data_IF_870439623093
#
_entry.id   IF_870439623093
#
_cell.length_a   1.000
_cell.length_b   1.000
_cell.length_c   1.000
_cell.angle_alpha   90.00
_cell.angle_beta   90.00
_cell.angle_gamma   90.00
#
_symmetry.space_group_name_H-M   'P 1'
#
loop_
_entity.id
_entity.type
_entity.pdbx_description
1 polymer ?
#
# COMPACT_ATOMS: atom_id res chain seq x y z
N UNK A 1 -16.98 25.82 -4.83
CA UNK A 1 -16.51 25.09 -3.10
C UNK A 1 -17.46 25.99 -2.27
N UNK A 2 -18.10 25.82 -1.36
CA UNK A 2 -18.43 26.87 -0.38
C UNK A 2 -17.77 27.67 0.11
N UNK A 3 -18.53 28.89 0.12
CA UNK A 3 -18.06 30.08 0.95
C UNK A 3 -17.50 30.18 2.29
N UNK A 4 -17.76 28.71 3.14
CA UNK A 4 -17.52 28.75 4.65
C UNK A 4 -16.51 27.75 4.25
N UNK A 5 -15.49 27.23 3.29
CA UNK A 5 -14.58 26.65 2.83
C UNK A 5 -13.20 27.07 3.70
N UNK A 6 -12.61 27.12 4.39
CA UNK A 6 -11.30 26.77 5.30
C UNK A 6 -10.27 27.60 4.22
N UNK A 7 -9.62 28.73 3.91
CA UNK A 7 -8.60 29.21 3.07
C UNK A 7 -7.46 27.97 3.04
N UNK A 8 -7.23 27.56 3.97
CA UNK A 8 -6.32 26.91 3.78
C UNK A 8 -6.39 25.54 3.35
N UNK A 9 -7.97 24.50 2.53
CA UNK A 9 -8.09 23.94 2.36
C UNK A 9 -7.93 23.96 1.12
N UNK A 10 -8.45 25.43 0.54
CA UNK A 10 -8.62 25.51 -0.72
C UNK A 10 -7.77 25.36 -2.30
N UNK A 11 -6.47 25.01 -1.91
CA UNK A 11 -5.37 24.70 -2.17
C UNK A 11 -5.14 22.86 -2.42
N UNK A 12 -6.06 22.24 -1.36
CA UNK A 12 -5.85 21.28 -1.37
C UNK A 12 -6.71 20.37 -2.56
N UNK A 13 -5.89 19.51 -3.64
CA UNK A 13 -6.91 18.51 -4.46
C UNK A 13 -6.87 17.08 -4.21
N UNK A 14 -8.04 16.73 -3.43
CA UNK A 14 -8.26 15.40 -3.04
C UNK A 14 -7.30 14.17 -3.73
N UNK A 15 -7.07 13.08 -3.27
CA UNK A 15 -6.80 11.72 -4.14
C UNK A 15 -8.24 11.27 -4.75
N UNK A 16 -7.63 11.39 -6.31
CA UNK A 16 -8.58 10.20 -7.28
C UNK A 16 -7.69 9.00 -7.02
N UNK A 17 -9.17 7.90 -6.69
CA UNK A 17 -8.84 6.47 -6.40
C UNK A 17 -9.70 5.88 -7.47
N UNK A 18 -8.95 4.97 -7.74
CA UNK A 18 -9.45 4.30 -9.12
C UNK A 18 -10.64 3.71 -9.22
N UNK A 19 -11.09 3.85 -10.47
CA UNK A 19 -12.55 3.80 -11.03
C UNK A 19 -13.19 2.44 -10.46
N UNK A 20 -14.34 2.82 -10.12
CA UNK A 20 -15.43 1.43 -9.87
C UNK A 20 -16.29 1.72 -11.00
N UNK A 21 -17.00 1.83 -12.20
CA UNK A 21 -18.24 1.99 -12.93
C UNK A 21 -18.98 0.87 -12.69
N UNK A 22 -20.37 1.31 -12.79
CA UNK A 22 -21.27 0.02 -12.48
C UNK A 22 -22.10 -0.19 -13.56
N UNK A 23 -21.67 0.63 -14.56
CA UNK A 23 -22.49 0.12 -16.12
C UNK A 23 -22.58 -0.95 -16.61
N UNK A 24 -21.56 -2.05 -16.34
CA UNK A 24 -21.49 -3.88 -16.85
C UNK A 24 -20.43 -4.40 -15.42
N UNK A 25 -20.37 -5.44 -16.13
CA UNK A 25 -19.17 -6.44 -14.91
C UNK A 25 -17.87 -6.09 -15.63
N UNK A 26 -17.23 -5.85 -14.59
CA UNK A 26 -15.50 -5.79 -15.63
C UNK A 26 -14.80 -6.75 -14.42
N UNK A 27 -13.83 -7.63 -15.27
CA UNK A 27 -12.65 -7.59 -15.08
C UNK A 27 -11.88 -6.80 -14.02
N UNK A 28 -11.81 -6.52 -12.73
CA UNK A 28 -10.91 -5.73 -11.88
C UNK A 28 -9.62 -5.67 -11.40
N UNK A 29 -8.64 -5.37 -12.21
CA UNK A 29 -7.48 -5.21 -12.37
C UNK A 29 -6.55 -3.68 -12.08
N UNK A 30 -7.84 -3.10 -11.86
CA UNK A 30 -7.13 -1.32 -11.02
C UNK A 30 -6.77 -0.83 -9.98
N UNK A 31 -7.08 -1.32 -8.78
CA UNK A 31 -6.72 -0.91 -7.26
C UNK A 31 -6.15 -2.18 -6.37
N UNK A 32 -5.52 -2.97 -7.44
CA UNK A 32 -5.13 -3.98 -6.35
C UNK A 32 -5.08 -5.02 -5.16
N UNK A 33 -6.48 -4.82 -5.56
CA UNK A 33 -7.18 -5.71 -4.55
C UNK A 33 -6.91 -7.45 -4.90
N UNK A 34 -6.73 -7.95 -4.00
CA UNK A 34 -6.73 -9.59 -4.04
C UNK A 34 -8.00 -9.93 -4.89
N UNK A 35 -7.61 -11.52 -6.01
CA UNK A 35 -8.57 -12.15 -6.23
C UNK A 35 -9.09 -13.28 -5.72
N UNK A 36 -8.44 -13.45 -4.59
CA UNK A 36 -9.11 -14.50 -3.45
C UNK A 36 -9.72 -14.03 -2.50
N UNK A 37 -11.00 -14.86 -2.12
CA UNK A 37 -11.39 -14.75 -0.97
C UNK A 37 -10.78 -14.75 0.52
N UNK A 38 -11.75 -13.85 1.32
CA UNK A 38 -10.87 -14.07 2.71
C UNK A 38 -10.97 -15.36 2.80
N UNK A 39 -9.88 -15.49 4.22
CA UNK A 39 -9.51 -17.22 4.58
C UNK A 39 -11.24 -17.58 4.89
N UNK A 40 -11.24 -18.95 5.29
CA UNK A 40 -12.14 -19.45 5.48
C UNK A 40 -12.44 -19.06 7.38
N UNK A 41 -11.30 -18.91 7.95
CA UNK A 41 -11.20 -18.53 9.40
C UNK A 41 -11.82 -16.96 9.34
N UNK A 42 -11.28 -16.53 8.65
CA UNK A 42 -12.37 -15.01 8.98
C UNK A 42 -13.42 -14.98 8.44
N UNK A 43 -13.84 -15.81 7.57
CA UNK A 43 -15.36 -15.86 7.37
C UNK A 43 -15.81 -16.45 8.60
N UNK A 44 -15.04 -17.37 9.36
CA UNK A 44 -16.40 -17.69 10.63
C UNK A 44 -16.18 -16.84 11.59
N UNK A 45 -14.70 -16.42 11.94
CA UNK A 45 -14.70 -14.80 12.79
C UNK A 45 -15.26 -13.73 12.68
N UNK A 46 -16.20 -13.19 12.02
CA UNK A 46 -17.19 -12.82 11.03
C UNK A 46 -18.49 -13.07 11.36
N UNK A 47 -18.88 -13.55 12.19
CA UNK A 47 -20.02 -14.75 13.11
C UNK A 47 -21.28 -13.37 13.01
N UNK A 48 -22.14 -14.16 13.32
CA UNK A 48 -23.10 -13.53 13.64
C UNK A 48 -23.47 -12.81 15.29
N UNK A 49 -22.94 -13.90 16.46
CA UNK A 49 -22.52 -13.21 17.61
C UNK A 49 -22.01 -12.10 17.71
N UNK A 50 -20.74 -12.16 16.64
CA UNK A 50 -20.31 -10.43 16.32
C UNK A 50 -20.82 -9.51 16.01
N UNK A 51 -21.62 -9.47 15.17
CA UNK A 51 -22.66 -8.55 14.88
C UNK A 51 -23.56 -8.08 15.75
N UNK A 52 -24.37 -9.10 16.65
CA UNK A 52 -25.24 -9.25 17.50
C UNK A 52 -24.13 -8.23 18.81
N UNK A 53 -22.83 -7.41 18.68
CA UNK A 53 -22.33 -6.80 19.82
C UNK A 53 -22.31 -5.47 19.23
N UNK A 54 -22.24 -5.17 17.72
CA UNK A 54 -22.00 -3.91 17.24
C UNK A 54 -22.94 -3.09 18.06
N UNK A 55 -23.71 -3.24 18.48
CA UNK A 55 -24.12 -2.03 19.56
C UNK A 55 -23.71 -1.50 20.79
N UNK A 56 -21.71 -2.30 20.87
CA UNK A 56 -21.27 -1.80 21.81
C UNK A 56 -19.79 -1.40 21.45
N UNK A 57 -19.15 -0.47 21.91
CA UNK A 57 -18.17 0.23 21.41
C UNK A 57 -17.23 -1.16 21.60
N UNK A 58 -15.77 -0.92 20.09
CA UNK A 58 -14.92 -1.97 20.83
C UNK A 58 -13.85 -1.61 21.52
N UNK A 59 -12.84 -2.80 21.62
CA UNK A 59 -11.60 -2.18 22.63
C UNK A 59 -11.07 -1.36 22.25
N UNK A 60 -10.74 -0.39 22.60
CA UNK A 60 -9.80 1.00 22.40
C UNK A 60 -8.56 0.41 22.55
N UNK A 61 -8.15 -0.19 23.31
CA UNK A 61 -6.33 -0.57 23.27
C UNK A 61 -6.15 -1.96 22.17
N UNK A 62 -7.59 -2.51 21.30
CA UNK A 62 -7.08 -3.27 20.53
C UNK A 62 -6.51 -4.67 20.72
N UNK A 63 -6.47 -5.11 22.21
CA UNK A 63 -5.29 -5.83 22.76
C UNK A 63 -5.24 -7.50 22.42
N UNK A 64 -6.32 -7.73 21.97
CA UNK A 64 -6.43 -9.18 21.67
C UNK A 64 -5.74 -8.96 20.19
N UNK A 65 -5.98 -8.72 18.96
CA UNK A 65 -5.12 -8.04 17.98
C UNK A 65 -3.53 -7.97 18.03
N UNK A 66 -3.29 -6.82 19.31
CA UNK A 66 -1.94 -6.54 19.03
C UNK A 66 -1.42 -7.52 19.62
N UNK A 67 -1.95 -8.36 20.43
CA UNK A 67 -0.87 -9.87 21.17
C UNK A 67 -0.90 -10.65 20.16
N UNK A 68 -1.79 -10.99 19.16
CA UNK A 68 -1.34 -12.09 17.76
C UNK A 68 -0.79 -11.06 16.89
N UNK A 69 -0.60 -10.18 16.17
CA UNK A 69 0.20 -9.38 15.47
C UNK A 69 1.80 -9.11 16.21
N UNK A 70 1.98 -8.92 17.61
CA UNK A 70 2.69 -9.15 18.59
C UNK A 70 3.79 -10.61 17.95
N UNK A 71 2.83 -11.38 18.76
CA UNK A 71 3.51 -12.98 18.42
C UNK A 71 3.62 -13.34 17.04
N UNK A 72 3.18 -12.59 15.91
CA UNK A 72 3.17 -13.16 14.87
C UNK A 72 4.62 -12.39 13.79
N UNK A 73 4.82 -11.33 14.20
CA UNK A 73 6.14 -10.47 14.13
C UNK A 73 7.36 -10.38 14.57
N UNK A 74 6.84 -10.78 15.25
CA UNK A 74 8.34 -11.52 16.93
C UNK A 74 8.65 -10.31 17.25
N UNK A 75 7.25 -9.51 17.88
CA UNK A 75 7.21 -7.72 18.56
C UNK A 75 6.77 -8.03 20.08
N UNK A 76 6.63 -6.71 20.77
CA UNK A 76 6.14 -6.34 21.66
C UNK A 76 4.65 -5.86 21.20
N UNK A 77 3.93 -6.22 22.14
CA UNK A 77 2.74 -5.37 22.22
C UNK A 77 2.67 -3.60 21.81
N UNK A 78 3.46 -3.21 22.30
CA UNK A 78 3.97 -1.80 22.89
C UNK A 78 4.75 -1.36 21.79
N UNK A 79 5.15 -1.94 20.72
CA UNK A 79 5.72 -1.91 19.52
C UNK A 79 4.79 -1.98 18.22
N UNK A 80 3.55 -2.25 17.84
CA UNK A 80 2.54 -2.56 17.26
C UNK A 80 1.46 -1.55 17.58
N UNK A 81 0.65 -0.77 16.34
CA UNK A 81 -0.47 -0.19 16.51
C UNK A 81 -0.81 -0.17 15.20
N UNK A 82 -2.82 -0.75 15.48
CA UNK A 82 -3.27 -0.93 14.28
C UNK A 82 -3.79 0.68 13.96
N UNK A 83 -4.74 0.39 12.70
CA UNK A 83 -5.27 1.77 12.20
C UNK A 83 -6.24 1.13 11.28
N UNK A 84 -7.29 2.05 10.82
CA UNK A 84 -7.90 2.34 9.58
C UNK A 84 -7.46 2.00 8.46
N UNK A 85 -6.92 0.68 8.11
CA UNK A 85 -6.21 0.60 6.94
C UNK A 85 -4.61 1.25 7.03
N UNK A 86 -3.48 1.42 6.47
CA UNK A 86 -2.26 2.16 6.51
C UNK A 86 -2.22 3.40 6.36
N UNK A 87 -3.32 3.74 5.64
CA UNK A 87 -3.43 5.07 4.93
C UNK A 87 -3.77 6.03 6.35
N UNK A 88 -4.44 5.46 7.52
CA UNK A 88 -5.01 6.05 8.63
C UNK A 88 -3.01 5.99 9.65
N UNK A 89 -2.41 5.25 9.32
CA UNK A 89 -0.83 4.83 10.22
C UNK A 89 -0.02 5.63 9.65
N UNK A 90 -0.14 5.98 7.96
CA UNK A 90 0.40 6.89 7.45
C UNK A 90 0.21 8.20 7.66
N UNK A 91 -1.08 8.42 7.72
CA UNK A 91 -1.43 9.86 8.11
C UNK A 91 -1.08 10.49 9.69
N UNK A 92 -1.24 9.47 10.43
CA UNK A 92 -0.93 9.59 12.14
C UNK A 92 0.70 9.84 12.07
N UNK A 93 1.64 8.76 11.20
CA UNK A 93 3.03 9.60 11.56
C UNK A 93 3.21 10.62 10.92
N UNK A 94 2.83 11.05 9.86
CA UNK A 94 3.32 12.45 9.05
C UNK A 94 2.33 13.46 10.30
N UNK A 95 1.34 13.44 10.89
CA UNK A 95 0.99 14.42 11.86
C UNK A 95 1.73 14.31 13.07
N UNK A 96 2.43 12.98 13.27
CA UNK A 96 3.58 12.85 14.53
C UNK A 96 5.07 13.28 14.27
N UNK A 97 5.32 12.68 12.83
CA UNK A 97 6.88 13.65 12.90
C UNK A 97 6.84 14.19 11.66
N UNK A 98 6.21 15.11 11.46
CA UNK A 98 6.33 16.29 10.50
C UNK A 98 5.75 17.53 10.98
N UNK A 99 6.05 18.53 10.38
CA UNK A 99 5.13 20.09 10.88
C UNK A 99 5.77 20.79 9.43
N UNK A 100 5.34 22.30 9.89
CA UNK A 100 6.02 23.71 8.73
C UNK A 100 7.57 23.65 9.16
N UNK A 101 8.59 23.38 9.69
CA UNK A 101 9.66 23.25 9.86
C UNK A 101 10.46 21.49 9.68
N UNK A 102 9.62 20.47 9.74
CA UNK A 102 9.77 19.19 9.47
C UNK A 102 9.08 18.58 8.36
N UNK A 103 9.88 18.49 7.05
CA UNK A 103 9.16 17.72 5.97
C UNK A 103 9.33 16.94 6.05
N UNK A 104 8.78 16.44 4.68
CA UNK A 104 8.22 14.97 4.54
C UNK A 104 9.12 15.06 2.82
N UNK A 105 10.03 13.71 2.90
CA UNK A 105 11.19 13.63 1.60
C UNK A 105 10.34 12.11 1.01
N UNK A 106 10.21 11.78 -0.24
CA UNK A 106 9.45 11.34 -0.81
C UNK A 106 9.77 10.68 -2.33
N UNK A 107 9.42 10.34 -3.17
CA UNK A 107 9.91 10.22 -4.43
C UNK A 107 8.56 10.49 -5.32
N UNK A 108 9.69 11.41 -6.38
CA UNK A 108 8.01 11.99 -7.22
C UNK A 108 7.36 11.17 -8.02
N UNK A 109 7.72 9.72 -8.49
CA UNK A 109 6.38 8.50 -8.71
C UNK A 109 6.19 7.83 -7.43
N UNK A 110 5.43 7.66 -6.71
CA UNK A 110 5.18 6.83 -5.66
C UNK A 110 3.50 7.07 -5.79
N UNK A 111 3.09 6.44 -3.95
CA UNK A 111 2.13 6.41 -3.58
C UNK A 111 1.13 8.03 -3.25
N UNK A 112 0.25 8.41 -4.32
CA UNK A 112 0.38 9.50 -4.95
C UNK A 112 -0.35 10.26 -3.29
N UNK A 113 -1.01 9.48 -2.50
CA UNK A 113 -1.61 10.27 -1.01
C UNK A 113 -0.08 10.94 -0.22
N UNK A 114 0.55 10.60 0.06
CA UNK A 114 1.64 11.08 0.62
C UNK A 114 1.78 13.01 0.37
N UNK A 115 1.73 13.42 -0.66
CA UNK A 115 1.62 14.72 -1.48
C UNK A 115 0.30 15.24 -1.24
N UNK A 116 -0.85 14.72 -1.57
CA UNK A 116 -2.22 14.79 -0.92
C UNK A 116 -1.92 15.69 0.49
N UNK A 117 -1.84 14.21 1.61
CA UNK A 117 -1.46 14.41 2.93
C UNK A 117 -0.73 15.77 3.62
N UNK A 118 0.32 16.05 2.68
CA UNK A 118 1.32 17.02 3.05
C UNK A 118 0.73 18.62 2.92
N UNK A 119 -0.13 18.39 1.68
CA UNK A 119 -0.99 19.95 1.38
C UNK A 119 -1.87 19.65 2.66
N UNK A 120 -2.53 18.45 2.97
CA UNK A 120 -4.01 19.19 4.24
C UNK A 120 -2.87 19.45 4.80
N UNK A 121 -2.02 18.81 6.06
CA UNK A 121 -1.47 18.89 6.84
C UNK A 121 -0.34 20.22 6.89
N UNK A 122 -0.26 21.00 5.79
CA UNK A 122 0.77 21.63 5.31
C UNK A 122 2.16 21.48 6.01
N UNK A 123 2.63 20.31 5.81
CA UNK A 123 3.80 20.00 5.63
C UNK A 123 4.43 20.68 4.18
N UNK A 124 5.98 21.07 4.64
CA UNK A 124 6.75 21.36 2.97
C UNK A 124 7.04 19.84 2.55
N UNK A 125 7.11 19.54 1.66
CA UNK A 125 7.87 18.14 0.57
C UNK A 125 9.13 18.90 -0.21
N UNK A 126 9.88 17.23 0.36
CA UNK A 126 11.07 17.36 -0.52
C UNK A 126 11.03 16.09 -1.62
N UNK A 127 10.64 16.52 -2.96
CA UNK A 127 10.37 15.69 -4.30
C UNK A 127 11.57 15.06 -4.18
N UNK A 128 11.72 13.79 -4.40
CA UNK A 128 13.18 13.26 -4.68
C UNK A 128 12.82 12.24 -5.97
N UNK A 129 13.41 12.76 -7.42
CA UNK A 129 13.37 12.28 -8.39
C UNK A 129 13.97 10.70 -8.64
N UNK A 130 12.51 9.74 -9.04
CA UNK A 130 13.50 7.93 -9.31
C UNK A 130 14.64 8.29 -10.63
N UNK A 131 15.28 7.40 -10.89
CA UNK A 131 16.07 7.58 -12.28
C UNK A 131 15.21 7.37 -13.12
N UNK A 132 15.74 7.05 -14.29
CA UNK A 132 15.46 6.71 -15.95
C UNK A 132 14.28 5.44 -15.69
N UNK A 133 15.25 4.49 -15.48
CA UNK A 133 14.96 3.18 -15.13
C UNK A 133 13.28 2.97 -13.90
N UNK A 134 13.18 3.75 -13.04
CA UNK A 134 12.49 3.90 -12.44
C UNK A 134 12.74 3.61 -10.62
N UNK A 135 14.04 3.39 -10.72
CA UNK A 135 14.79 2.63 -9.57
C UNK A 135 15.14 3.81 -8.20
N UNK A 136 14.72 3.79 -7.29
CA UNK A 136 15.06 4.47 -6.10
C UNK A 136 16.80 4.45 -6.17
N UNK A 137 17.36 5.98 -5.90
CA UNK A 137 19.12 5.82 -5.47
C UNK A 137 18.88 5.73 -3.80
N UNK A 138 18.82 4.84 -2.78
CA UNK A 138 19.82 5.08 -1.36
C UNK A 138 20.45 6.35 -1.15
N UNK A 139 21.24 6.82 -2.15
CA UNK A 139 22.15 7.63 -1.84
C UNK A 139 21.20 9.15 -1.78
N UNK A 140 20.32 9.23 -2.30
CA UNK A 140 19.72 10.19 -2.37
C UNK A 140 18.91 10.69 -1.31
N UNK A 141 18.67 9.68 -0.38
CA UNK A 141 18.23 9.60 0.87
C UNK A 141 19.11 9.76 2.50
N UNK A 142 20.47 9.76 2.10
CA UNK A 142 21.76 10.06 3.12
C UNK A 142 21.96 11.11 3.60
N UNK A 143 21.47 11.72 5.18
CA UNK A 143 22.11 12.81 5.67
C UNK A 143 21.16 13.51 5.71
N UNK A 144 19.90 13.34 4.93
CA UNK A 144 18.59 14.48 4.59
C UNK A 144 18.01 15.11 5.70
N UNK A 145 18.45 14.60 6.90
CA UNK A 145 17.43 15.26 8.53
C UNK A 145 16.03 16.01 8.07
N UNK A 146 15.37 15.15 7.54
CA UNK A 146 13.99 14.83 7.02
C UNK A 146 13.35 13.99 7.52
N UNK A 147 11.94 13.66 7.93
CA UNK A 147 11.07 12.27 7.96
C UNK A 147 11.13 12.17 6.34
N UNK A 148 11.34 10.54 6.28
CA UNK A 148 11.64 9.91 5.05
C UNK A 148 10.43 8.94 5.17
N UNK A 149 9.73 9.07 3.92
CA UNK A 149 8.41 7.80 3.63
C UNK A 149 9.21 7.31 2.31
N UNK A 150 9.18 5.71 2.23
CA UNK A 150 9.76 4.87 1.54
C UNK A 150 8.61 4.04 1.08
N UNK A 151 8.21 4.18 0.14
CA UNK A 151 7.26 2.80 -0.43
C UNK A 151 7.97 1.64 -0.51
N UNK A 152 8.06 0.42 -0.58
CA UNK A 152 9.16 -0.63 -0.49
C UNK A 152 8.29 -1.80 -0.25
N UNK A 153 7.65 -2.39 -1.77
CA UNK A 153 8.12 -2.25 -3.17
C UNK A 153 7.23 -1.16 -3.51
N UNK A 154 7.31 -0.57 -4.07
CA UNK A 154 7.16 1.35 -4.37
C UNK A 154 6.08 0.71 -5.60
N UNK A 155 4.87 2.13 -5.09
CA UNK A 155 3.40 1.94 -6.41
C UNK A 155 3.43 3.03 -6.82
N UNK A 156 3.61 3.28 -8.36
CA UNK A 156 3.10 2.33 -9.15
C UNK A 156 3.95 1.26 -9.75
N UNK A 157 5.35 1.44 -9.59
CA UNK A 157 6.61 1.05 -10.18
C UNK A 157 6.09 -0.57 -9.89
N UNK A 158 6.39 -1.05 -8.52
CA UNK A 158 6.42 -2.56 -8.50
C UNK A 158 8.04 -2.67 -7.70
N UNK A 159 9.01 -2.15 -7.86
CA UNK A 159 10.23 -1.86 -7.56
C UNK A 159 10.33 -2.08 -6.00
N UNK A 160 11.47 -2.82 -5.67
CA UNK A 160 11.86 -3.34 -4.54
C UNK A 160 13.13 -2.93 -3.88
N UNK A 161 13.62 -2.28 -2.90
CA UNK A 161 15.20 -1.82 -2.86
C UNK A 161 15.73 -3.21 -1.42
N UNK A 162 16.26 -3.83 -1.48
CA UNK A 162 16.84 -4.63 -0.44
C UNK A 162 16.82 -3.78 0.66
N UNK A 163 16.78 -4.53 1.67
CA UNK A 163 16.63 -4.70 2.84
C UNK A 163 17.45 -3.43 3.90
N UNK A 164 19.18 -4.15 3.08
CA UNK A 164 20.46 -3.51 3.61
C UNK A 164 20.53 -2.40 3.01
N UNK A 165 19.69 -1.67 1.76
CA UNK A 165 20.23 -0.51 1.27
C UNK A 165 19.01 0.42 2.13
N UNK A 166 17.63 -0.20 2.55
CA UNK A 166 16.71 0.80 4.13
C UNK A 166 17.75 0.71 5.27
N UNK A 167 18.71 0.29 5.50
CA UNK A 167 19.26 0.00 6.99
C UNK A 167 20.42 0.98 6.54
N UNK A 168 21.23 1.05 5.69
CA UNK A 168 22.05 2.42 4.78
C UNK A 168 21.38 3.77 5.44
N UNK A 169 20.18 4.13 5.04
CA UNK A 169 19.24 5.42 5.02
C UNK A 169 18.57 5.36 6.48
N UNK A 170 18.85 4.40 6.76
CA UNK A 170 18.08 4.39 8.70
C UNK A 170 19.40 4.95 9.48
N UNK A 171 21.02 4.49 9.30
CA UNK A 171 22.16 4.51 9.67
C UNK A 171 22.44 6.15 9.27
N UNK A 172 22.20 6.16 8.36
CA UNK A 172 23.35 8.06 7.65
C UNK A 172 21.84 9.05 8.38
N UNK A 173 20.24 8.79 9.03
CA UNK A 173 19.54 9.95 9.10
C UNK A 173 19.15 9.42 10.85
N UNK A 174 20.20 9.33 12.21
CA UNK A 174 19.97 8.75 12.80
C UNK A 174 18.60 9.67 13.52
N UNK A 175 18.92 10.99 13.40
CA UNK A 175 17.91 11.42 14.04
C UNK A 175 16.50 12.01 13.37
N UNK A 176 16.01 11.26 12.77
CA UNK A 176 14.93 11.44 11.53
C UNK A 176 14.05 10.50 11.12
N UNK A 177 13.17 9.88 11.31
CA UNK A 177 12.31 8.73 11.25
C UNK A 177 11.78 8.48 9.61
N UNK A 178 12.54 7.23 9.36
CA UNK A 178 12.43 6.52 8.39
C UNK A 178 11.13 5.73 8.45
N UNK A 179 10.21 6.11 7.15
CA UNK A 179 8.94 5.46 7.15
C UNK A 179 8.92 4.57 6.21
N UNK A 180 8.84 2.79 6.37
CA UNK A 180 8.82 2.22 5.39
C UNK A 180 7.45 1.82 4.88
N UNK A 181 6.76 2.04 3.88
CA UNK A 181 5.27 1.31 3.71
C UNK A 181 5.52 0.21 3.14
N UNK A 182 4.95 -1.14 3.68
CA UNK A 182 5.50 -2.15 3.08
C UNK A 182 3.76 -3.00 2.75
N UNK A 183 3.50 -1.84 2.16
CA UNK A 183 1.82 -2.63 1.63
C UNK A 183 1.92 -3.45 0.69
N UNK A 184 3.39 -3.85 -0.04
CA UNK A 184 3.68 -5.02 -0.79
C UNK A 184 4.39 -6.12 -0.40
N UNK A 185 4.65 -5.44 0.19
CA UNK A 185 6.35 -6.62 0.73
C UNK A 185 5.87 -7.95 1.07
N UNK A 186 4.94 -8.53 1.45
CA UNK A 186 4.03 -10.20 1.06
C UNK A 186 4.59 -10.47 -0.34
N UNK A 187 4.30 -10.11 -1.40
CA UNK A 187 4.71 -10.73 -2.59
C UNK A 187 6.00 -10.65 -3.49
N UNK A 188 7.01 -10.60 -2.53
CA UNK A 188 8.37 -10.81 -2.47
C UNK A 188 9.74 -9.80 -1.90
N UNK A 189 8.89 -8.72 -1.26
CA UNK A 189 10.14 -7.64 -0.71
C UNK A 189 10.48 -8.68 0.07
N UNK A 190 11.54 -7.68 0.94
CA UNK A 190 12.54 -8.08 2.38
C UNK A 190 11.52 -7.13 3.48
N UNK A 191 11.07 -7.90 4.82
CA UNK A 191 10.38 -6.87 5.41
C UNK A 191 11.47 -6.36 6.11
N UNK A 192 11.28 -5.03 6.88
CA UNK A 192 12.24 -4.39 7.80
C UNK A 192 11.93 -4.24 9.20
N UNK A 193 10.85 -5.17 9.46
CA UNK A 193 10.82 -6.02 10.67
C UNK A 193 11.13 -6.25 11.76
N UNK A 194 12.18 -6.88 10.83
CA UNK A 194 13.74 -7.83 11.80
C UNK A 194 14.74 -6.39 12.29
N UNK A 195 14.64 -5.32 12.25
CA UNK A 195 15.51 -3.67 12.16
C UNK A 195 14.49 -3.09 13.17
N UNK A 196 13.68 -3.45 13.56
CA UNK A 196 13.43 -2.27 14.45
C UNK A 196 13.77 -2.48 15.89
N UNK A 197 14.41 -3.58 16.50
CA UNK A 197 14.91 -3.19 17.76
C UNK A 197 16.46 -2.89 17.93
N UNK A 198 17.06 -2.84 17.12
CA UNK A 198 18.00 -2.20 16.12
C UNK A 198 18.34 -0.07 15.91
N UNK A 199 17.47 0.19 15.25
CA UNK A 199 16.98 1.36 15.10
C UNK A 199 15.62 1.65 15.53
N UNK A 200 16.13 2.74 16.20
CA UNK A 200 14.54 3.61 16.87
C UNK A 200 14.16 4.57 15.84
N UNK A 201 14.52 5.04 14.97
CA UNK A 201 13.91 5.76 14.04
C UNK A 201 13.29 4.91 12.74
N UNK A 202 12.79 3.50 12.97
CA UNK A 202 12.07 3.01 12.16
C UNK A 202 10.92 2.98 12.35
N UNK A 203 9.64 3.20 11.37
CA UNK A 203 8.61 3.13 11.73
C UNK A 203 8.23 2.04 10.35
N UNK A 204 7.78 0.91 10.14
CA UNK A 204 7.18 0.21 9.30
C UNK A 204 5.66 0.23 9.07
N UNK A 205 4.96 0.22 8.10
CA UNK A 205 3.43 0.11 8.05
C UNK A 205 3.11 -0.87 6.92
N UNK A 206 2.43 -1.97 7.44
CA UNK A 206 1.75 -2.78 6.43
C UNK A 206 0.13 -2.34 6.85
N UNK A 207 -0.38 -3.12 5.18
CA UNK A 207 -1.65 -3.40 5.65
C UNK A 207 -2.20 -4.79 4.87
N UNK A 208 -3.59 -5.14 5.62
CA UNK A 208 -4.39 -6.46 5.38
C UNK A 208 -5.12 -5.86 3.93
N UNK A 209 -4.96 -5.27 3.82
CA UNK A 209 -6.21 -4.80 2.30
C UNK A 209 -5.44 -5.45 0.96
N UNK A 210 -4.17 -6.35 0.70
CA UNK A 210 -3.58 -6.67 -0.36
C UNK A 210 -3.46 -8.63 0.17
N UNK A 211 -2.34 -8.78 0.31
CA UNK A 211 -2.15 -10.05 0.94
C UNK A 211 -2.71 -10.98 1.69
N UNK A 212 -3.69 -9.88 2.65
CA UNK A 212 -4.95 -10.99 3.59
C UNK A 212 -6.35 -10.59 3.40
N UNK A 213 -6.63 -10.21 2.00
CA UNK A 213 -7.87 -10.40 0.96
C UNK A 213 -8.77 -9.51 1.94
N UNK A 214 -8.27 -8.25 3.40
CA UNK A 214 -9.50 -7.32 3.72
C UNK A 214 -9.46 -6.08 2.99
N UNK A 215 -9.42 -5.76 1.99
CA UNK A 215 -9.42 -4.26 1.34
C UNK A 215 -11.05 -3.71 2.12
N UNK A 216 -11.66 -4.41 1.86
CA UNK A 216 -12.77 -4.11 2.70
C UNK A 216 -13.38 -3.45 3.99
N UNK A 217 -12.13 -4.25 5.17
CA UNK A 217 -12.18 -4.74 6.37
C UNK A 217 -11.41 -3.29 6.82
N UNK A 218 -10.87 -2.92 6.02
CA UNK A 218 -10.25 -1.01 6.42
C UNK A 218 -8.86 -1.58 7.84
N UNK A 219 -8.01 -2.72 7.74
CA UNK A 219 -6.69 -3.06 8.73
C UNK A 219 -5.44 -2.47 8.12
N UNK A 220 -4.72 -1.85 8.88
CA UNK A 220 -3.49 -1.71 8.68
C UNK A 220 -2.41 -2.03 10.25
N UNK A 221 -1.38 -1.91 9.88
CA UNK A 221 -0.35 -1.90 11.30
C UNK A 221 0.46 -1.07 10.98
N UNK A 222 0.87 -0.32 11.99
CA UNK A 222 2.26 0.34 12.35
C UNK A 222 3.46 -0.50 13.35
N UNK A 223 4.19 -0.47 13.16
CA UNK A 223 5.32 -1.24 13.75
C UNK A 223 6.51 -0.68 13.96
N UNK A 224 7.03 -0.48 15.52
CA UNK A 224 8.23 0.58 15.34
C UNK A 224 9.09 0.46 16.89
N UNK A 225 9.88 1.20 17.56
CA UNK A 225 10.08 1.11 18.51
C UNK A 225 9.14 1.80 19.51
N UNK A 226 8.92 1.21 20.71
CA UNK A 226 7.58 1.53 21.72
C UNK A 226 7.25 2.93 21.89
N UNK A 227 8.57 3.99 22.00
CA UNK A 227 8.19 4.95 21.72
C UNK A 227 8.08 6.09 20.50
N UNK A 228 8.05 5.65 19.37
CA UNK A 228 7.41 6.06 18.35
C UNK A 228 5.96 5.76 17.85
N UNK A 229 5.41 4.42 18.82
CA UNK A 229 4.35 3.72 18.72
C UNK A 229 3.42 4.51 20.19
N UNK A 230 4.25 5.17 21.27
CA UNK A 230 3.60 5.86 22.08
C UNK A 230 2.56 7.15 21.32
N UNK A 231 4.09 8.14 20.54
CA UNK A 231 3.73 9.16 20.12
C UNK A 231 2.49 9.14 18.90
N UNK A 232 2.44 7.94 17.89
CA UNK A 232 1.63 7.71 16.79
C UNK A 232 0.16 7.37 17.39
N UNK A 233 -0.16 6.71 18.66
CA UNK A 233 -0.85 6.24 19.61
C UNK A 233 -1.99 7.77 20.28
N UNK A 234 -0.94 8.92 20.55
CA UNK A 234 -1.22 10.50 21.10
C UNK A 234 -2.01 10.83 19.99
N UNK A 235 -1.94 10.66 18.81
CA UNK A 235 -2.13 11.19 18.17
C UNK A 235 -3.73 10.55 17.74
N UNK A 236 -3.73 9.16 17.44
CA UNK A 236 -4.96 8.44 17.30
C UNK A 236 -5.80 8.40 18.73
N UNK A 237 -5.49 8.72 19.72
CA UNK A 237 -6.45 8.47 20.70
C UNK A 237 -7.11 10.27 21.26
N UNK A 238 -6.50 11.08 20.73
CA UNK A 238 -6.80 12.32 20.14
C UNK A 238 -7.71 12.64 19.07
N UNK A 239 -7.48 11.61 18.32
CA UNK A 239 -8.73 12.37 16.77
C UNK A 239 -9.90 10.94 16.67
N UNK A 240 -9.62 9.77 17.19
CA UNK A 240 -10.57 8.62 17.47
C UNK A 240 -10.21 7.53 17.65
N UNK A 241 -10.49 7.32 19.50
CA UNK A 241 -10.12 6.21 20.28
C UNK A 241 -10.09 4.89 19.84
N UNK A 242 -11.48 4.88 19.29
CA UNK A 242 -12.58 3.57 18.94
C UNK A 242 -12.00 3.60 17.02
N UNK A 243 -11.42 3.86 16.67
CA UNK A 243 -10.63 4.03 15.31
C UNK A 243 -11.49 2.55 14.71
N UNK A 244 -10.59 1.55 14.82
CA UNK A 244 -11.29 0.26 14.43
C UNK A 244 -12.53 -0.50 14.90
N UNK A 245 -13.29 -0.97 14.30
CA UNK A 245 -14.69 -1.72 14.33
C UNK A 245 -14.42 -2.92 14.91
N UNK A 246 -15.43 -3.72 15.54
CA UNK A 246 -15.05 -5.11 16.21
C UNK A 246 -15.00 -6.12 15.17
N UNK A 247 -15.77 -5.70 14.35
CA UNK A 247 -15.33 -7.06 12.82
C UNK A 247 -14.05 -7.16 12.16
N UNK A 248 -13.64 -6.09 12.21
CA UNK A 248 -12.66 -5.73 11.50
C UNK A 248 -11.60 -5.99 12.82
N UNK A 249 -11.25 -6.30 13.61
CA UNK A 249 -10.61 -6.48 15.06
C UNK A 249 -10.75 -8.23 15.00
N UNK A 250 -11.78 -9.09 14.49
CA UNK A 250 -12.07 -10.65 14.94
C UNK A 250 -11.30 -10.72 13.35
N UNK A 251 -11.80 -10.26 12.40
CA UNK A 251 -11.01 -10.30 10.85
C UNK A 251 -9.89 -10.77 10.75
N UNK A 252 -8.83 -9.49 11.27
CA UNK A 252 -7.86 -9.16 11.22
C UNK A 252 -6.09 -10.13 12.56
N UNK A 253 -7.32 -10.13 13.33
CA UNK A 253 -7.37 -12.03 14.38
C UNK A 253 -6.90 -13.09 13.32
N UNK A 254 -7.87 -13.80 13.13
CA UNK A 254 -8.06 -14.67 11.95
C UNK A 254 -7.01 -14.31 10.91
N UNK A 255 -7.29 -13.98 10.02
CA UNK A 255 -6.49 -13.61 9.19
C UNK A 255 -4.72 -13.37 9.32
N UNK A 256 -4.33 -13.42 10.59
CA UNK A 256 -2.98 -13.60 11.00
C UNK A 256 -2.47 -14.90 11.50
N UNK A 257 -3.74 -15.60 12.17
CA UNK A 257 -3.31 -16.93 12.44
C UNK A 257 -3.50 -17.65 11.25
N UNK A 258 -4.21 -17.51 10.53
CA UNK A 258 -3.96 -18.55 9.44
C UNK A 258 -2.81 -18.06 8.06
N UNK A 259 -1.72 -18.80 8.73
CA UNK A 259 -0.29 -18.73 7.68
C UNK A 259 -0.89 -19.63 6.86
N UNK A 260 -1.33 -20.61 6.84
CA UNK A 260 -0.94 -22.02 5.27
C UNK A 260 -2.37 -21.10 4.16
N UNK A 261 -3.53 -20.39 4.33
CA UNK A 261 -4.01 -19.67 3.74
C UNK A 261 -3.53 -18.50 3.10
N UNK A 262 -2.94 -17.80 4.08
CA UNK A 262 -1.95 -16.53 3.43
C UNK A 262 -0.88 -17.07 2.42
N UNK A 263 0.14 -17.87 3.32
CA UNK A 263 0.93 -18.68 2.17
C UNK A 263 0.62 -19.15 1.04
N UNK A 264 -0.59 -20.04 0.89
CA UNK A 264 -1.00 -20.02 -0.44
C UNK A 264 -1.88 -19.58 -1.36
N UNK A 265 -2.43 -18.12 -1.09
CA UNK A 265 -2.47 -17.26 -1.72
C UNK A 265 -1.98 -16.49 -2.32
N UNK A 266 -0.44 -16.21 -1.60
CA UNK A 266 0.48 -14.90 -1.85
C UNK A 266 0.82 -16.10 -2.64
N UNK A 267 1.21 -16.97 -2.70
CA UNK A 267 2.24 -18.37 -3.83
C UNK A 267 1.49 -18.05 -5.13
N UNK A 268 -0.13 -18.41 -5.08
CA UNK A 268 -0.54 -18.33 -6.50
C UNK A 268 -0.51 -16.58 -6.92
N UNK A 269 -0.37 -15.41 -6.44
CA UNK A 269 -0.58 -14.36 -7.05
C UNK A 269 0.76 -14.16 -7.67
N UNK A 270 1.89 -14.53 -6.55
CA UNK A 270 3.41 -14.74 -7.34
C UNK A 270 3.71 -15.52 -8.73
N UNK A 271 3.06 -16.57 -8.88
CA UNK A 271 2.92 -17.72 -10.02
C UNK A 271 2.67 -16.81 -10.70
N UNK A 272 1.47 -16.13 -10.61
CA UNK A 272 0.69 -15.65 -11.94
C UNK A 272 0.99 -14.18 -12.30
N UNK A 273 1.68 -13.85 -11.68
CA UNK A 273 2.49 -12.32 -11.91
C UNK A 273 3.49 -12.85 -12.62
N UNK A 274 4.33 -13.62 -12.34
CA UNK A 274 5.47 -14.30 -12.85
C UNK A 274 5.08 -14.38 -14.76
N UNK A 275 4.30 -15.27 -14.68
CA UNK A 275 3.43 -15.76 -15.60
C UNK A 275 3.21 -14.62 -16.46
N UNK A 276 2.10 -13.90 -16.13
CA UNK A 276 1.68 -12.25 -16.59
C UNK A 276 3.15 -11.56 -17.05
N UNK A 277 3.94 -11.80 -16.36
CA UNK A 277 5.29 -10.55 -17.19
C UNK A 277 6.08 -11.58 -18.48
N UNK A 278 5.84 -12.82 -18.14
CA UNK A 278 6.46 -13.30 -19.21
C UNK A 278 5.62 -12.91 -20.58
N UNK A 279 4.41 -13.10 -20.45
CA UNK A 279 3.24 -13.10 -21.35
C UNK A 279 3.40 -11.96 -21.99
N UNK A 280 3.47 -10.52 -21.36
CA UNK A 280 3.44 -9.20 -21.67
C UNK A 280 4.94 -9.13 -22.61
N UNK A 281 5.81 -9.70 -21.89
CA UNK A 281 7.45 -9.23 -22.83
C UNK A 281 7.32 -9.99 -23.80
N UNK A 282 6.85 -11.49 -24.36
CA UNK A 282 6.34 -11.95 -24.98
C UNK A 282 5.39 -11.25 -26.73
N UNK A 283 4.61 -10.10 -26.06
CA UNK A 283 3.61 -9.36 -26.81
C UNK A 283 4.13 -8.42 -27.31
N UNK A 284 5.91 -8.15 -26.52
CA UNK A 284 6.68 -6.50 -27.23
C UNK A 284 6.30 -5.77 -25.74
N UNK A 285 5.66 -5.50 -24.87
CA UNK A 285 5.90 -4.77 -23.74
C UNK A 285 6.93 -5.25 -22.77
N UNK A 286 7.54 -3.50 -22.50
CA UNK A 286 8.57 -3.10 -21.51
C UNK A 286 7.62 -3.61 -20.03
N UNK A 287 8.20 -4.03 -19.30
CA UNK A 287 7.93 -4.79 -17.75
C UNK A 287 8.58 -4.83 -17.16
N UNK A 288 8.85 -3.49 -15.68
CA UNK A 288 9.31 -3.66 -14.52
C UNK A 288 9.00 -5.22 -13.83
N UNK A 289 10.49 -5.30 -13.28
CA UNK A 289 10.52 -6.47 -12.21
C UNK A 289 9.50 -6.34 -11.15
N UNK A 290 8.37 -6.84 -11.06
CA UNK A 290 7.58 -5.94 -10.13
C UNK A 290 7.79 -7.27 -8.86
N UNK A 291 7.79 -7.08 -7.39
CA UNK A 291 7.55 -7.66 -6.52
C UNK A 291 6.76 -6.86 -5.66
N UNK A 292 5.32 -6.47 -6.27
CA UNK A 292 3.85 -6.45 -5.77
C UNK A 292 3.26 -7.90 -6.17
N UNK A 293 1.69 -6.82 -5.63
CA UNK A 293 0.53 -7.77 -6.58
C UNK A 293 0.57 -7.01 -7.94
N UNK A 294 1.07 -6.66 -8.34
CA UNK A 294 0.85 -6.20 -9.71
C UNK A 294 1.86 -5.87 -10.34
N UNK A 295 1.52 -5.75 -11.98
CA UNK A 295 3.02 -4.73 -12.59
C UNK A 295 2.65 -3.61 -13.36
N UNK A 296 3.53 -3.04 -13.82
CA UNK A 296 3.69 -1.60 -14.46
C UNK A 296 4.35 -1.88 -15.92
N UNK A 297 3.86 -1.90 -16.57
CA UNK A 297 4.09 -2.34 -18.53
C UNK A 297 3.76 -1.13 -19.31
N UNK A 298 4.25 -0.88 -19.99
CA UNK A 298 4.15 -0.33 -21.69
C UNK A 298 4.73 -0.99 -22.83
N UNK A 299 3.86 -0.35 -23.83
CA UNK A 299 4.39 -0.59 -25.25
C UNK A 299 4.30 0.67 -26.38
N UNK A 300 5.88 0.37 -26.96
CA UNK A 300 5.48 1.69 -28.31
C UNK A 300 4.64 1.48 -29.42
N UNK A 301 3.58 0.31 -29.28
CA UNK A 301 2.91 0.17 -30.23
C UNK A 301 1.28 0.67 -30.25
N UNK A 302 1.45 1.38 -29.21
CA UNK A 302 0.08 1.94 -28.81
C UNK A 302 0.35 2.62 -27.72
N UNK A 303 0.08 4.14 -27.24
CA UNK A 303 0.16 4.82 -26.05
C UNK A 303 -0.85 4.32 -25.12
N UNK A 304 -0.43 4.72 -23.71
CA UNK A 304 -0.72 4.00 -22.83
C UNK A 304 -2.15 4.30 -22.37
N UNK A 305 -2.94 5.60 -22.47
CA UNK A 305 -3.81 6.42 -22.57
C UNK A 305 -4.98 5.73 -23.94
N UNK A 306 -4.77 4.91 -24.70
CA UNK A 306 -5.63 4.96 -25.81
C UNK A 306 -5.46 2.92 -25.49
N UNK A 307 -4.23 2.30 -24.93
CA UNK A 307 -4.15 0.92 -24.40
C UNK A 307 -5.55 0.97 -23.58
N UNK A 308 -5.33 1.68 -22.46
CA UNK A 308 -6.62 1.58 -21.51
C UNK A 308 -8.15 1.87 -21.90
N UNK A 309 -8.20 3.10 -23.01
CA UNK A 309 -9.10 2.95 -23.26
C UNK A 309 -9.99 1.90 -23.66
N UNK A 310 -9.44 1.39 -24.43
CA UNK A 310 -9.77 0.21 -25.45
C UNK A 310 -9.46 -1.29 -24.63
N UNK A 311 -9.03 -1.44 -23.01
CA UNK A 311 -9.17 -2.69 -22.52
C UNK A 311 -10.27 -2.63 -22.08
N UNK A 312 -10.73 -1.11 -21.60
CA UNK A 312 -11.91 -0.83 -20.49
C UNK A 312 -13.51 -1.06 -21.07
N UNK A 313 -13.01 -0.98 -22.52
CA UNK A 313 -14.20 -1.16 -23.74
C UNK A 313 -14.58 -2.87 -23.96
N UNK A 314 -13.21 -3.60 -23.95
CA UNK A 314 -13.11 -5.15 -23.80
C UNK A 314 -13.91 -5.48 -22.42
N UNK A 315 -14.39 -4.72 -21.38
CA UNK A 315 -14.38 -5.44 -20.13
C UNK A 315 -13.46 -5.63 -19.10
N UNK A 316 -12.40 -4.73 -18.88
CA UNK A 316 -10.87 -5.13 -18.02
C UNK A 316 -10.59 -3.86 -17.59
N UNK A 317 -10.47 -3.21 -16.65
CA UNK A 317 -10.02 -2.35 -15.63
C UNK A 317 -8.64 -2.57 -15.33
N UNK A 318 -7.83 -1.33 -15.85
CA UNK A 318 -6.35 -1.31 -15.55
C UNK A 318 -5.99 -0.02 -14.69
N UNK A 319 -5.47 0.37 -14.15
CA UNK A 319 -5.14 1.42 -13.62
C UNK A 319 -3.64 2.45 -14.89
N UNK A 320 -4.42 3.69 -15.22
CA UNK A 320 -3.56 4.32 -16.28
C UNK A 320 -3.15 5.82 -15.19
N UNK A 321 -2.26 6.43 -15.36
CA UNK A 321 -1.38 7.71 -14.65
C UNK A 321 -1.15 8.86 -15.93
N UNK A 322 -2.21 9.92 -16.02
CA UNK A 322 -2.12 11.30 -16.82
C UNK A 322 -1.13 11.69 -16.04
N UNK A 323 0.57 11.45 -16.41
CA UNK A 323 1.57 11.77 -15.07
C UNK A 323 2.99 11.99 -15.78
N UNK A 324 4.12 13.17 -16.33
CA UNK A 324 5.44 12.61 -16.71
C UNK A 324 5.48 11.63 -16.59
N UNK A 325 6.46 11.12 -17.63
CA UNK A 325 7.35 9.98 -17.23
C UNK A 325 6.37 8.59 -17.40
N UNK A 326 5.22 8.76 -16.66
CA UNK A 326 4.55 7.26 -16.69
C UNK A 326 2.92 7.13 -17.42
N UNK A 327 2.85 8.32 -18.60
CA UNK A 327 1.55 8.03 -19.17
C UNK A 327 1.28 7.74 -20.44
N UNK A 328 2.70 6.49 -20.68
CA UNK A 328 2.56 5.78 -21.60
C UNK A 328 2.28 4.08 -20.52
N UNK A 329 2.70 4.43 -19.52
CA UNK A 329 2.93 2.86 -18.40
C UNK A 329 1.45 3.04 -17.85
N UNK A 330 0.75 1.17 -17.99
CA UNK A 330 -0.07 0.95 -17.31
C UNK A 330 0.00 0.04 -16.22
N UNK A 331 -0.69 0.21 -14.84
CA UNK A 331 -0.30 -0.66 -13.62
C UNK A 331 -2.15 -1.32 -13.32
N UNK A 332 -1.24 -2.59 -13.73
CA UNK A 332 -2.45 -3.90 -13.81
C UNK A 332 -2.28 -4.82 -12.86
N UNK A 333 -3.33 -4.90 -11.99
CA UNK A 333 -3.48 -5.73 -10.24
C UNK A 333 -3.21 -7.24 -11.20
N UNK A 334 -2.46 -7.97 -10.18
CA UNK A 334 -2.49 -9.75 -10.48
C UNK A 334 -4.08 -10.09 -10.46
N UNK A 335 -4.64 -10.80 -11.28
CA UNK A 335 -6.07 -11.25 -10.86
C UNK A 335 -5.81 -12.73 -10.77
N UNK A 336 -6.67 -13.49 -11.18
CA UNK A 336 -6.75 -15.38 -11.30
C UNK A 336 -5.84 -16.01 -12.65
N UNK A 337 -5.41 -16.82 -13.08
CA UNK A 337 -5.03 -16.97 -13.93
C UNK A 337 -5.95 -17.08 -15.17
N UNK A 338 -7.27 -17.40 -15.24
CA UNK A 338 -8.52 -16.97 -16.07
C UNK A 338 -8.36 -15.40 -16.43
N UNK A 339 -8.73 -14.52 -15.31
CA UNK A 339 -8.56 -13.44 -15.43
C UNK A 339 -7.40 -12.38 -15.90
N UNK A 340 -6.36 -12.88 -16.40
CA UNK A 340 -5.03 -12.92 -16.16
C UNK A 340 -4.74 -13.02 -18.10
N UNK A 341 -5.44 -14.64 -18.15
CA UNK A 341 -5.33 -14.96 -19.68
C UNK A 341 -6.98 -13.90 -20.32
N UNK A 342 -7.70 -13.82 -19.99
CA UNK A 342 -8.69 -12.92 -20.58
C UNK A 342 -7.76 -11.36 -20.45
N UNK A 343 -6.65 -11.09 -20.02
CA UNK A 343 -6.38 -9.62 -20.33
C UNK A 343 -5.43 -9.94 -21.48
N UNK A 344 -4.63 -10.98 -21.65
CA UNK A 344 -3.91 -11.16 -22.48
C UNK A 344 -4.65 -11.50 -24.23
N UNK A 345 -5.78 -12.55 -23.71
CA UNK A 345 -6.45 -12.38 -25.34
C UNK A 345 -7.18 -11.23 -25.44
N UNK A 346 -7.59 -9.87 -25.11
CA UNK A 346 -7.82 -8.38 -25.13
C UNK A 346 -6.61 -7.78 -25.50
N UNK A 347 -5.69 -7.58 -25.32
CA UNK A 347 -4.19 -7.05 -25.20
C UNK A 347 -4.08 -7.73 -26.72
N UNK A 348 -4.17 -8.85 -27.37
CA UNK A 348 -3.78 -9.68 -28.43
C UNK A 348 -4.58 -9.02 -29.58
N UNK A 349 -5.97 -8.72 -29.64
CA UNK A 349 -7.42 -8.24 -30.40
C UNK A 349 -6.50 -7.01 -30.44
N UNK A 350 -6.25 -6.09 -29.61
CA UNK A 350 -6.43 -4.78 -29.72
C UNK A 350 -5.18 -4.28 -30.23
N UNK A 351 -3.69 -5.24 -29.95
CA UNK A 351 -2.41 -5.12 -30.87
C UNK A 351 -2.44 -5.56 -31.86
N UNK A 352 -3.49 -6.15 -32.35
CA UNK A 352 -3.54 -7.76 -34.02
C UNK A 352 -2.19 -8.28 -34.11
N UNK A 353 -2.31 -8.97 -33.18
CA UNK A 353 -1.69 -9.94 -32.62
C UNK A 353 -1.80 -11.29 -32.56
#
# INVERSE_FOLDING_TARGET
MSRFLSPALSTVTPYTPGEQPQDQQYIKLNTNESPYLPSPAVIAAVSEHEVEKLRLYSDPACAQLLRTAAAHFGLQPSQVMPGNGSDENLFFALRAFCDENRPLAFADITYGCYGVWCGLLHIPTHIIPLKEDFTLDPADYHGLHETIVIANPNAPTGLCLPREAIEGILRSNPDSVVIVDEAYVDFGGESCVPLIDQYDNLLVVQTFSKSRQLAGARLGLAMGNAALIADLNRVKFSLNPYNINRLTLKAGQAALEDTAYFDKTRAAIMDTRAWTMQQLTDRGFTVLDSRANFVFASTDRISGGVLYKKLKENGILVRHFDAPRIENWLRITIGTPEQMQALMDAADKILEV
#
